data_IF_414877882346
#
_entry.id   IF_414877882346
#
_cell.length_a   1.000
_cell.length_b   1.000
_cell.length_c   1.000
_cell.angle_alpha   90.00
_cell.angle_beta   90.00
_cell.angle_gamma   90.00
#
_symmetry.space_group_name_H-M   'P 1'
#
loop_
_entity.id
_entity.type
_entity.pdbx_description
1 polymer ?
#
# COMPACT_ATOMS: atom_id res chain seq x y z
N UNK A 1 35.38 -11.66 23.40
CA UNK A 1 35.36 -11.08 24.70
C UNK A 1 34.56 -10.62 25.14
N UNK A 2 33.47 -10.97 25.51
CA UNK A 2 32.40 -11.16 26.37
C UNK A 2 32.12 -12.54 27.22
N UNK A 3 32.48 -13.54 26.99
CA UNK A 3 32.37 -14.55 27.21
C UNK A 3 33.26 -15.15 28.58
N UNK A 4 34.60 -14.00 28.88
CA UNK A 4 35.29 -14.19 29.53
C UNK A 4 35.10 -12.65 31.10
N UNK A 5 33.82 -12.15 30.18
CA UNK A 5 34.01 -11.16 31.82
C UNK A 5 32.49 -11.43 32.56
N UNK A 6 32.09 -13.32 32.40
CA UNK A 6 30.93 -13.97 32.99
C UNK A 6 31.56 -14.39 34.24
N UNK A 7 33.05 -15.14 34.07
CA UNK A 7 33.30 -15.78 35.26
C UNK A 7 34.37 -15.28 36.23
N UNK A 8 34.04 -13.91 35.95
CA UNK A 8 34.76 -13.29 37.24
C UNK A 8 34.10 -12.04 37.94
N UNK A 9 32.68 -12.31 37.49
CA UNK A 9 32.07 -11.72 39.16
C UNK A 9 30.99 -12.58 39.67
N UNK A 10 31.66 -13.13 40.49
CA UNK A 10 31.27 -14.53 40.93
C UNK A 10 31.38 -14.19 42.83
N UNK A 11 31.24 -12.89 42.95
CA UNK A 11 31.32 -12.17 44.51
C UNK A 11 31.69 -10.89 44.82
N UNK A 12 29.78 -10.27 44.50
CA UNK A 12 29.31 -8.87 45.20
C UNK A 12 28.20 -8.76 44.86
N UNK A 13 27.38 -8.46 45.67
CA UNK A 13 25.87 -8.31 46.22
C UNK A 13 25.59 -7.44 45.38
N UNK A 14 25.03 -7.55 44.31
CA UNK A 14 24.35 -6.41 43.03
C UNK A 14 23.01 -6.94 43.24
N UNK A 15 22.28 -5.64 43.88
CA UNK A 15 21.01 -5.17 43.48
C UNK A 15 19.94 -6.02 41.97
N UNK A 16 18.98 -6.94 42.68
CA UNK A 16 18.22 -7.53 41.91
C UNK A 16 18.10 -6.42 40.19
N UNK A 17 18.20 -5.17 40.84
CA UNK A 17 17.90 -3.89 39.77
C UNK A 17 18.97 -3.84 38.48
N UNK A 18 20.10 -4.41 38.69
CA UNK A 18 21.44 -4.30 37.99
C UNK A 18 20.92 -5.43 37.13
N UNK A 19 21.22 -6.61 37.73
CA UNK A 19 20.45 -7.76 36.72
C UNK A 19 19.77 -7.75 35.91
N UNK A 20 18.46 -6.93 35.82
CA UNK A 20 17.37 -6.65 35.55
C UNK A 20 17.52 -5.55 34.27
N UNK A 21 18.34 -4.85 34.67
CA UNK A 21 18.52 -3.63 33.64
C UNK A 21 19.09 -4.51 32.61
N UNK A 22 20.69 -5.41 33.00
CA UNK A 22 21.45 -6.29 31.80
C UNK A 22 20.62 -7.10 31.11
N UNK A 23 19.33 -7.68 31.87
CA UNK A 23 18.43 -8.27 30.99
C UNK A 23 17.69 -7.28 29.52
N UNK A 24 17.13 -6.39 30.32
CA UNK A 24 16.71 -5.27 29.61
C UNK A 24 17.39 -5.16 28.10
N UNK A 25 19.28 -4.58 28.58
CA UNK A 25 20.03 -4.27 27.53
C UNK A 25 20.40 -5.68 26.42
N UNK A 26 19.28 -6.42 26.99
CA UNK A 26 19.55 -8.09 25.63
C UNK A 26 18.79 -7.26 24.73
N UNK A 27 17.20 -7.10 25.01
CA UNK A 27 16.44 -6.59 24.26
C UNK A 27 16.37 -5.44 23.30
N UNK A 28 17.95 -4.62 23.47
CA UNK A 28 18.26 -3.70 22.52
C UNK A 28 18.41 -4.62 21.23
N UNK A 29 19.23 -5.80 21.79
CA UNK A 29 19.44 -6.35 20.18
C UNK A 29 18.44 -6.68 19.53
N UNK A 30 17.22 -6.57 19.60
CA UNK A 30 16.19 -6.29 18.82
C UNK A 30 15.18 -5.39 17.51
N UNK A 31 16.52 -4.06 18.42
CA UNK A 31 16.42 -3.05 17.23
C UNK A 31 16.80 -3.12 16.50
N UNK A 32 17.76 -4.37 16.23
CA UNK A 32 18.45 -4.73 14.85
C UNK A 32 17.04 -5.34 14.04
N UNK A 33 16.39 -6.00 14.88
CA UNK A 33 15.07 -6.26 14.07
C UNK A 33 13.65 -4.82 13.60
N UNK A 34 14.29 -3.56 13.93
CA UNK A 34 13.27 -2.19 13.62
C UNK A 34 13.99 -2.04 12.37
N UNK A 35 15.55 -2.47 12.32
CA UNK A 35 16.04 -2.14 11.03
C UNK A 35 15.34 -3.16 10.01
N UNK A 36 14.57 -4.16 9.95
CA UNK A 36 14.19 -5.28 9.37
C UNK A 36 12.63 -4.61 9.24
N UNK A 37 12.35 -3.49 9.84
CA UNK A 37 11.05 -2.93 9.94
C UNK A 37 10.92 -1.58 8.58
N UNK A 38 12.19 -1.59 8.22
CA UNK A 38 12.69 -0.52 7.26
C UNK A 38 12.61 -1.06 5.71
N UNK A 39 12.27 -2.80 6.17
CA UNK A 39 11.99 -3.51 4.84
C UNK A 39 10.87 -3.33 4.50
N UNK A 40 10.77 -3.46 2.49
CA UNK A 40 9.66 -2.76 1.83
C UNK A 40 8.25 -3.44 2.18
N UNK A 41 8.28 -4.54 3.24
CA UNK A 41 7.19 -5.76 3.19
C UNK A 41 6.09 -4.39 4.70
N UNK A 42 7.38 -3.53 5.32
CA UNK A 42 6.61 -3.66 6.48
C UNK A 42 5.68 -2.28 6.12
N UNK A 43 6.04 -1.46 5.12
CA UNK A 43 5.70 -0.03 4.57
C UNK A 43 4.38 -0.67 3.88
N UNK A 44 4.28 -1.93 3.12
CA UNK A 44 2.92 -2.69 2.99
C UNK A 44 1.73 -3.15 3.85
N UNK A 45 2.90 -3.47 5.02
CA UNK A 45 1.68 -3.75 6.41
C UNK A 45 1.33 -2.67 6.87
N UNK A 46 2.08 -1.75 6.97
CA UNK A 46 1.78 -0.12 7.67
C UNK A 46 0.54 0.74 6.86
N UNK A 47 1.03 0.77 5.37
CA UNK A 47 -0.29 0.71 4.18
C UNK A 47 -1.91 -0.11 4.53
N UNK A 48 -1.61 -1.35 4.81
CA UNK A 48 -2.86 -2.21 4.85
C UNK A 48 -3.62 -1.67 6.64
N UNK A 49 -2.89 -1.68 7.63
CA UNK A 49 -2.77 -0.95 8.52
C UNK A 49 -3.63 -0.05 8.83
N UNK A 50 -3.38 1.05 8.19
CA UNK A 50 -4.01 2.53 7.91
C UNK A 50 -5.17 2.22 6.84
N UNK A 51 -5.68 1.28 6.36
CA UNK A 51 -6.64 0.71 5.97
C UNK A 51 -7.14 -0.21 6.96
N UNK A 52 -7.16 -0.67 7.82
CA UNK A 52 -7.95 -1.32 9.05
C UNK A 52 -8.19 0.03 10.00
N UNK A 53 -7.62 0.68 10.29
CA UNK A 53 -7.71 1.97 10.97
C UNK A 53 -8.98 2.96 10.61
N UNK A 54 -9.22 3.10 8.91
CA UNK A 54 -10.45 3.78 8.60
C UNK A 54 -11.26 2.69 8.91
N UNK A 55 -11.33 1.61 8.95
CA UNK A 55 -12.46 0.32 8.96
C UNK A 55 -13.26 0.33 10.87
N UNK A 56 -12.13 0.38 11.45
CA UNK A 56 -12.25 0.12 13.23
C UNK A 56 -13.37 1.34 13.25
N UNK A 57 -13.29 2.48 13.02
CA UNK A 57 -14.18 3.37 13.32
C UNK A 57 -15.56 3.11 12.99
N UNK A 58 -16.08 2.71 11.87
CA UNK A 58 -17.43 2.73 11.28
C UNK A 58 -17.89 1.27 12.12
N UNK A 59 -16.66 0.04 12.36
CA UNK A 59 -17.15 -0.93 13.30
C UNK A 59 -17.42 -0.73 14.54
N UNK A 60 -17.08 0.58 15.16
CA UNK A 60 -17.20 0.44 16.67
C UNK A 60 -18.64 1.43 16.83
N UNK A 61 -19.15 2.23 15.49
CA UNK A 61 -20.33 2.92 16.10
C UNK A 61 -21.26 1.99 15.67
N UNK A 62 -21.43 0.77 14.86
CA UNK A 62 -22.14 -0.63 14.40
C UNK A 62 -22.27 -1.22 15.69
N UNK A 63 -21.09 -1.86 16.97
CA UNK A 63 -21.28 -2.36 17.84
C UNK A 63 -21.83 -1.60 18.82
N UNK A 64 -21.65 0.08 18.69
CA UNK A 64 -22.57 0.68 19.74
C UNK A 64 -24.35 0.75 19.56
N UNK A 65 -24.49 0.82 17.93
CA UNK A 65 -25.84 0.45 17.87
C UNK A 65 -26.40 -0.86 18.31
N UNK A 66 -25.86 -2.18 17.80
CA UNK A 66 -26.04 -3.15 18.55
C UNK A 66 -25.81 -3.67 19.77
N UNK A 67 -25.29 -2.74 20.61
CA UNK A 67 -24.92 -2.96 22.46
C UNK A 67 -26.59 -1.91 22.48
N UNK A 68 -26.77 -1.08 22.18
CA UNK A 68 -28.06 -0.57 22.49
C UNK A 68 -28.98 -0.99 22.13
N UNK A 69 -29.59 -1.49 21.09
CA UNK A 69 -30.32 -2.64 20.63
C UNK A 69 -30.55 -3.66 21.53
N UNK A 70 -29.15 -4.35 22.13
CA UNK A 70 -29.09 -5.60 23.37
C UNK A 70 -29.78 -5.08 24.73
N UNK A 71 -29.78 -3.66 24.83
CA UNK A 71 -29.59 -2.41 26.65
C UNK A 71 -30.81 -3.05 26.52
N UNK A 72 -31.84 -1.96 25.23
CA UNK A 72 -33.20 -2.30 25.28
C UNK A 72 -34.61 -3.62 25.51
N UNK A 73 -33.63 -4.47 24.96
CA UNK A 73 -34.04 -5.94 24.95
C UNK A 73 -34.24 -6.47 26.24
N UNK A 74 -32.68 -6.06 26.77
CA UNK A 74 -32.39 -6.67 27.91
C UNK A 74 -32.79 -6.09 28.84
N UNK A 75 -33.09 -4.79 29.23
CA UNK A 75 -34.01 -4.31 30.12
C UNK A 75 -35.60 -4.92 30.28
N UNK A 76 -36.12 -5.32 29.42
CA UNK A 76 -37.06 -5.71 28.79
C UNK A 76 -37.61 -6.88 28.96
N UNK A 77 -36.69 -7.70 29.21
CA UNK A 77 -36.32 -9.28 29.54
C UNK A 77 -36.21 -9.51 31.02
N UNK A 78 -35.27 -8.65 31.40
CA UNK A 78 -34.80 -8.65 33.34
C UNK A 78 -36.32 -8.59 33.71
N UNK A 79 -37.22 -7.46 33.58
CA UNK A 79 -38.75 -6.71 33.99
C UNK A 79 -39.35 -8.20 33.65
N UNK A 80 -39.61 -9.25 32.82
CA UNK A 80 -40.74 -9.80 32.09
C UNK A 80 -40.43 -10.86 32.87
N UNK A 81 -38.88 -11.40 32.41
CA UNK A 81 -38.55 -12.89 32.55
C UNK A 81 -37.64 -13.25 33.75
N UNK A 82 -36.80 -12.13 33.52
CA UNK A 82 -35.61 -12.08 34.97
C UNK A 82 -36.27 -12.26 36.82
N UNK A 83 -37.14 -11.44 36.82
CA UNK A 83 -38.34 -11.72 37.92
C UNK A 83 -39.29 -12.73 38.04
N UNK A 84 -39.19 -13.76 36.84
CA UNK A 84 -39.76 -15.06 37.40
C UNK A 84 -39.20 -15.92 38.23
N UNK A 85 -40.48 -16.10 39.77
CA UNK A 85 -40.12 -17.40 40.32
C UNK A 85 -40.59 -18.33 40.40
N UNK A 86 -41.04 -19.27 39.00
CA UNK A 86 -41.24 -20.23 38.59
C UNK A 86 -39.98 -21.11 39.39
N UNK A 87 -40.76 -22.71 40.06
CA UNK A 87 -39.11 -23.62 40.36
C UNK A 87 -38.54 -24.51 39.30
N UNK A 88 -38.98 -24.79 38.49
CA UNK A 88 -38.63 -25.30 37.02
C UNK A 88 -37.91 -23.91 35.87
N UNK A 89 -38.45 -23.53 36.11
CA UNK A 89 -37.87 -21.99 35.14
C UNK A 89 -37.28 -20.64 35.36
N UNK A 90 -37.47 -20.54 36.75
CA UNK A 90 -37.04 -19.19 37.47
C UNK A 90 -35.56 -19.02 38.03
N UNK A 91 -34.42 -20.76 38.08
CA UNK A 91 -33.20 -20.63 37.84
C UNK A 91 -32.46 -20.64 36.61
N UNK A 92 -33.16 -20.56 35.31
CA UNK A 92 -32.63 -20.47 34.03
C UNK A 92 -33.18 -18.79 33.96
N UNK A 93 -34.17 -18.31 34.24
CA UNK A 93 -34.54 -16.98 34.11
C UNK A 93 -33.43 -15.91 35.05
N UNK A 94 -33.46 -16.07 36.60
CA UNK A 94 -32.67 -15.27 37.21
C UNK A 94 -31.25 -15.40 36.58
N UNK A 95 -30.54 -16.94 36.14
CA UNK A 95 -29.15 -16.97 35.54
C UNK A 95 -29.06 -16.11 34.25
N UNK A 96 -29.78 -16.22 33.52
CA UNK A 96 -29.69 -15.42 31.91
C UNK A 96 -30.27 -14.26 32.00
N UNK A 97 -31.41 -13.94 33.04
CA UNK A 97 -32.08 -12.67 32.73
C UNK A 97 -32.14 -11.47 33.83
N UNK A 98 -31.57 -12.23 35.15
CA UNK A 98 -31.41 -11.32 36.20
C UNK A 98 -30.85 -10.15 36.29
N UNK A 99 -29.64 -10.20 35.71
CA UNK A 99 -29.32 -9.01 35.69
C UNK A 99 -29.01 -8.41 33.90
N UNK A 100 -29.16 -6.67 34.11
CA UNK A 100 -28.70 -6.64 32.41
C UNK A 100 -27.71 -7.06 31.55
N UNK A 101 -26.37 -7.01 32.64
CA UNK A 101 -25.32 -7.27 31.70
C UNK A 101 -25.52 -8.72 31.43
N UNK A 102 -25.81 -9.59 32.19
CA UNK A 102 -26.06 -10.97 31.65
C UNK A 102 -27.30 -11.19 30.89
N UNK A 103 -28.08 -10.50 30.71
CA UNK A 103 -29.25 -10.38 29.37
C UNK A 103 -28.71 -10.22 28.36
N UNK A 104 -27.89 -8.78 28.48
CA UNK A 104 -27.19 -8.16 27.16
C UNK A 104 -26.15 -9.04 26.51
N UNK A 105 -25.78 -10.18 27.37
CA UNK A 105 -24.84 -11.63 26.66
C UNK A 105 -25.35 -12.04 26.58
N UNK A 106 -26.36 -12.65 27.13
CA UNK A 106 -27.52 -13.93 26.76
C UNK A 106 -28.12 -13.48 25.32
N UNK A 107 -28.58 -12.35 24.75
CA UNK A 107 -29.05 -11.77 24.14
C UNK A 107 -28.25 -11.72 22.90
N UNK A 108 -26.71 -11.08 22.91
CA UNK A 108 -25.82 -10.93 22.16
C UNK A 108 -25.44 -12.81 21.29
N UNK A 109 -25.31 -13.50 22.71
CA UNK A 109 -25.12 -15.10 21.87
C UNK A 109 -26.47 -15.57 21.51
N UNK A 110 -27.75 -15.37 21.44
CA UNK A 110 -28.44 -15.42 20.96
C UNK A 110 -28.80 -15.26 19.29
N UNK A 111 -28.68 -13.74 19.25
CA UNK A 111 -28.12 -13.37 18.07
C UNK A 111 -27.34 -13.53 17.03
N UNK A 112 -26.18 -13.80 17.58
CA UNK A 112 -24.76 -14.58 16.72
C UNK A 112 -25.06 -16.10 16.72
N UNK A 113 -26.16 -16.73 16.97
CA UNK A 113 -26.63 -18.24 16.85
C UNK A 113 -26.61 -19.30 17.77
N UNK A 114 -26.43 -18.54 19.53
CA UNK A 114 -26.30 -19.54 20.19
C UNK A 114 -27.70 -19.01 21.56
N UNK A 115 -28.90 -19.73 21.21
CA UNK A 115 -29.22 -19.71 22.40
C UNK A 115 -29.91 -20.64 22.94
N UNK A 116 -28.66 -21.16 24.11
CA UNK A 116 -28.94 -22.22 24.35
C UNK A 116 -28.76 -21.98 25.90
N UNK A 117 -29.65 -22.63 26.85
CA UNK A 117 -28.82 -22.78 28.65
C UNK A 117 -27.65 -23.49 28.87
N UNK A 118 -27.38 -23.32 30.02
CA UNK A 118 -25.89 -23.84 30.46
C UNK A 118 -25.86 -25.82 30.33
N UNK A 119 -27.20 -26.38 30.33
CA UNK A 119 -27.22 -27.59 29.97
C UNK A 119 -27.72 -27.98 28.71
N UNK A 120 -27.43 -26.77 27.76
CA UNK A 120 -27.72 -26.80 26.10
C UNK A 120 -28.87 -26.65 25.91
N UNK A 121 -30.04 -26.74 27.17
CA UNK A 121 -31.43 -26.78 26.32
C UNK A 121 -31.60 -25.33 25.99
N UNK A 122 -32.93 -24.88 24.99
CA UNK A 122 -32.76 -24.03 24.45
C UNK A 122 -33.84 -23.22 24.94
N UNK A 123 -33.56 -21.81 25.84
CA UNK A 123 -33.95 -20.58 26.10
C UNK A 123 -35.42 -20.36 25.52
N UNK A 124 -35.69 -20.64 24.21
CA UNK A 124 -37.02 -20.03 23.77
C UNK A 124 -37.82 -21.19 24.32
N UNK A 125 -37.58 -22.64 23.85
CA UNK A 125 -38.16 -23.73 24.37
C UNK A 125 -38.51 -23.82 25.70
N UNK A 126 -37.38 -23.63 26.96
CA UNK A 126 -37.96 -23.25 28.01
C UNK A 126 -38.47 -22.24 28.54
N UNK A 127 -39.12 -21.59 27.77
CA UNK A 127 -40.13 -20.24 27.76
C UNK A 127 -41.44 -20.35 27.54
N UNK A 128 -41.56 -21.28 26.61
CA UNK A 128 -42.82 -21.34 26.80
C UNK A 128 -43.83 -22.11 27.36
N UNK A 129 -43.50 -23.18 28.02
CA UNK A 129 -44.24 -23.78 29.37
C UNK A 129 -44.92 -22.52 30.04
N UNK A 130 -44.01 -21.09 30.29
CA UNK A 130 -44.63 -20.29 30.96
C UNK A 130 -45.30 -19.43 30.23
N UNK A 131 -44.61 -18.85 29.44
CA UNK A 131 -45.21 -17.66 28.42
C UNK A 131 -46.48 -18.10 27.39
N UNK A 132 -46.28 -19.52 27.00
CA UNK A 132 -47.33 -20.14 25.66
C UNK A 132 -46.53 -19.59 24.84
N UNK A 133 -47.03 -20.83 23.31
CA UNK A 133 -46.26 -20.35 22.35
C UNK A 133 -45.84 -18.94 21.35
N UNK A 134 -46.34 -17.89 21.73
CA UNK A 134 -46.59 -16.80 21.38
C UNK A 134 -45.07 -16.13 21.40
N UNK A 135 -44.09 -16.54 22.36
CA UNK A 135 -42.99 -16.37 22.58
C UNK A 135 -42.08 -16.77 21.29
N UNK A 136 -42.78 -18.04 20.86
CA UNK A 136 -41.47 -18.26 19.34
C UNK A 136 -41.50 -17.40 18.26
N UNK A 137 -42.76 -16.95 17.65
CA UNK A 137 -42.76 -16.29 16.73
C UNK A 137 -42.26 -14.67 17.06
N UNK A 138 -42.57 -14.22 18.25
CA UNK A 138 -41.53 -13.14 19.21
C UNK A 138 -39.82 -13.51 18.88
N UNK A 139 -39.61 -14.30 19.70
CA UNK A 139 -38.21 -14.46 19.17
C UNK A 139 -37.32 -14.78 18.01
N UNK A 140 -38.24 -15.38 17.02
CA UNK A 140 -38.08 -15.18 15.68
C UNK A 140 -37.85 -14.09 14.56
N UNK A 141 -38.90 -13.29 14.98
CA UNK A 141 -38.99 -12.13 14.47
C UNK A 141 -37.25 -10.79 15.23
N UNK A 142 -37.63 -10.71 16.33
CA UNK A 142 -35.97 -10.25 16.92
C UNK A 142 -35.06 -11.39 16.14
N UNK A 143 -34.96 -12.33 16.39
CA UNK A 143 -33.69 -13.36 15.60
C UNK A 143 -33.97 -12.49 14.03
N UNK A 144 -34.38 -12.38 13.46
CA UNK A 144 -34.76 -11.98 12.16
C UNK A 144 -34.32 -10.39 11.38
N UNK A 145 -34.59 -9.47 12.48
CA UNK A 145 -34.81 -8.34 12.82
C UNK A 145 -33.10 -7.68 12.75
N UNK A 146 -32.39 -8.61 14.09
CA UNK A 146 -31.14 -8.28 14.70
C UNK A 146 -30.23 -9.07 13.28
N UNK A 147 -30.11 -10.29 13.40
CA UNK A 147 -28.91 -10.93 12.87
C UNK A 147 -29.03 -11.15 11.18
N UNK A 148 -30.47 -10.64 10.53
CA UNK A 148 -30.85 -10.58 8.80
C UNK A 148 -30.59 -9.25 8.63
N UNK A 149 -31.49 -8.28 9.31
CA UNK A 149 -31.30 -6.74 9.62
C UNK A 149 -30.10 -5.93 9.80
N UNK A 150 -29.82 -6.16 10.99
CA UNK A 150 -29.10 -5.33 11.97
C UNK A 150 -27.46 -5.72 11.40
N UNK A 151 -27.16 -6.60 11.32
CA UNK A 151 -25.83 -7.17 10.98
C UNK A 151 -25.39 -7.20 9.23
N UNK A 152 -26.59 -7.55 8.67
CA UNK A 152 -26.21 -7.25 7.25
C UNK A 152 -26.16 -5.48 6.64
N UNK A 153 -27.07 -4.52 7.61
CA UNK A 153 -26.71 -2.81 7.52
C UNK A 153 -25.32 -2.86 7.58
N UNK A 154 -25.02 -3.72 8.67
CA UNK A 154 -23.18 -3.05 9.62
C UNK A 154 -22.43 -3.85 8.46
N UNK A 155 -22.23 -4.96 8.22
CA UNK A 155 -21.60 -5.61 7.05
C UNK A 155 -21.88 -4.19 5.69
N UNK A 156 -22.76 -4.25 5.42
CA UNK A 156 -23.31 -3.09 4.43
C UNK A 156 -22.29 -1.77 4.43
N UNK A 157 -22.43 -1.25 5.32
CA UNK A 157 -21.71 0.04 6.11
C UNK A 157 -20.00 -0.21 5.94
N UNK A 158 -19.50 -1.29 6.36
CA UNK A 158 -18.19 -1.53 6.65
C UNK A 158 -17.66 -1.77 4.83
N UNK A 159 -18.70 -2.64 4.11
CA UNK A 159 -18.13 -2.97 2.71
C UNK A 159 -18.39 -1.53 1.98
N UNK A 160 -19.06 -0.31 1.98
CA UNK A 160 -19.35 0.64 1.79
C UNK A 160 -17.82 1.98 1.79
N UNK A 161 -17.72 1.89 3.22
CA UNK A 161 -16.67 2.33 3.86
C UNK A 161 -15.41 1.72 2.85
N UNK A 162 -15.03 0.30 3.05
CA UNK A 162 -13.97 -0.27 2.18
C UNK A 162 -13.55 0.34 1.19
N UNK A 163 -14.85 0.51 0.15
CA UNK A 163 -15.07 0.47 -1.26
C UNK A 163 -14.60 2.11 -1.14
N UNK A 164 -15.12 3.05 -0.55
CA UNK A 164 -14.30 4.27 -0.67
C UNK A 164 -13.27 4.49 -0.38
N UNK A 165 -12.82 3.89 0.91
CA UNK A 165 -11.43 4.34 0.61
C UNK A 165 -10.48 4.00 -0.36
N UNK A 166 -10.54 2.20 -0.96
CA UNK A 166 -10.31 2.21 -2.26
C UNK A 166 -10.33 3.02 -3.54
N UNK A 167 -11.76 3.27 -3.70
CA UNK A 167 -11.61 4.73 -4.63
C UNK A 167 -10.95 5.78 -4.65
N UNK A 168 -11.33 6.20 -3.51
CA UNK A 168 -10.23 7.20 -3.13
C UNK A 168 -8.81 7.48 -3.47
N UNK A 169 -8.14 6.07 -3.27
CA UNK A 169 -6.86 5.74 -3.74
C UNK A 169 -6.72 6.14 -5.55
N UNK A 170 -7.61 5.38 -5.89
CA UNK A 170 -7.49 5.33 -7.59
C UNK A 170 -7.90 6.66 -7.74
N UNK A 171 -8.73 7.52 -7.43
CA UNK A 171 -9.11 8.37 -7.77
C UNK A 171 -7.92 9.60 -7.67
N UNK A 172 -7.05 9.85 -6.49
CA UNK A 172 -5.58 10.41 -6.27
C UNK A 172 -5.04 10.13 -7.54
N UNK A 173 -4.67 9.10 -7.76
CA UNK A 173 -3.71 8.32 -8.96
C UNK A 173 -4.19 8.93 -10.15
N UNK A 174 -5.42 8.74 -10.52
CA UNK A 174 -5.67 8.99 -11.60
C UNK A 174 -5.69 10.58 -12.05
N UNK A 175 -6.06 11.41 -10.81
CA UNK A 175 -5.90 12.98 -11.05
C UNK A 175 -4.84 13.19 -11.38
N UNK A 176 -3.76 12.91 -10.43
CA UNK A 176 -2.28 13.02 -10.47
C UNK A 176 -1.97 12.52 -12.45
N UNK A 177 -2.18 11.48 -12.82
CA UNK A 177 -1.95 11.06 -14.04
C UNK A 177 -2.89 11.84 -15.29
N UNK A 178 -3.98 12.28 -15.06
CA UNK A 178 -4.30 13.78 -15.63
C UNK A 178 -3.66 15.00 -15.73
N UNK A 179 -3.04 15.50 -14.38
CA UNK A 179 -2.54 16.56 -14.43
C UNK A 179 -1.32 16.47 -15.15
N UNK A 180 -0.14 15.15 -14.70
CA UNK A 180 0.74 15.07 -15.87
C UNK A 180 0.25 14.55 -17.40
N UNK A 181 -1.12 14.48 -17.93
CA UNK A 181 -1.07 14.37 -19.33
C UNK A 181 -1.50 16.28 -19.90
N UNK A 182 -1.87 16.63 -18.99
CA UNK A 182 -2.77 18.14 -19.36
C UNK A 182 -1.00 18.48 -20.04
N UNK A 183 -0.31 18.85 -18.62
CA UNK A 183 1.13 19.01 -18.65
C UNK A 183 1.84 18.82 -19.70
N UNK A 184 1.74 17.59 -20.22
CA UNK A 184 2.35 17.39 -21.78
C UNK A 184 1.74 17.71 -22.62
N UNK A 185 0.89 17.48 -22.55
CA UNK A 185 -0.28 17.88 -24.14
C UNK A 185 -0.09 19.43 -24.05
N UNK A 186 0.32 20.52 -23.19
CA UNK A 186 0.10 21.62 -23.28
C UNK A 186 1.39 22.43 -23.97
N UNK A 187 2.71 21.54 -23.08
CA UNK A 187 3.87 21.68 -23.41
C UNK A 187 4.62 21.30 -24.62
N UNK A 188 3.68 20.46 -25.10
CA UNK A 188 3.94 19.65 -27.06
C UNK A 188 3.21 20.99 -27.75
N UNK A 189 1.76 21.52 -27.46
CA UNK A 189 1.32 21.88 -28.28
C UNK A 189 2.33 23.57 -28.51
N UNK A 190 2.48 23.97 -27.08
CA UNK A 190 3.60 25.33 -27.03
C UNK A 190 4.99 25.25 -27.65
N UNK A 191 5.38 23.82 -28.07
CA UNK A 191 6.87 23.74 -29.03
C UNK A 191 6.09 23.93 -30.39
N UNK A 192 5.42 22.72 -30.44
CA UNK A 192 4.44 22.94 -31.91
C UNK A 192 4.11 24.49 -32.60
N UNK A 193 3.43 25.18 -31.88
CA UNK A 193 3.58 26.36 -32.16
C UNK A 193 4.72 27.21 -32.50
N UNK A 194 5.13 27.06 -31.43
CA UNK A 194 6.95 28.00 -31.89
C UNK A 194 7.48 27.90 -33.33
N UNK A 195 7.91 26.25 -33.52
CA UNK A 195 8.00 25.61 -34.54
C UNK A 195 7.23 25.98 -35.94
N UNK A 196 6.31 26.34 -36.01
CA UNK A 196 5.39 26.47 -37.16
C UNK A 196 5.79 28.47 -37.03
N UNK A 197 5.43 29.28 -35.99
CA UNK A 197 6.20 30.38 -36.00
C UNK A 197 7.37 30.84 -36.79
N UNK A 198 8.77 29.65 -36.23
CA UNK A 198 10.03 29.91 -37.11
C UNK A 198 10.28 29.23 -38.00
N UNK A 199 9.40 28.73 -38.85
CA UNK A 199 9.23 28.02 -39.66
C UNK A 199 7.84 27.88 -40.32
N UNK A 200 7.66 28.58 -40.92
CA UNK A 200 6.24 28.66 -41.71
C UNK A 200 5.92 28.29 -42.99
N UNK A 201 6.90 27.86 -43.41
CA UNK A 201 6.91 27.18 -44.82
C UNK A 201 7.35 25.96 -44.52
N UNK A 202 7.48 24.94 -43.56
CA UNK A 202 8.22 23.71 -42.92
C UNK A 202 6.86 23.06 -43.17
N UNK A 203 5.99 23.18 -43.06
CA UNK A 203 4.84 22.30 -43.33
C UNK A 203 2.91 22.91 -43.41
N UNK A 204 2.30 22.54 -44.23
CA UNK A 204 1.28 22.64 -43.96
C UNK A 204 0.04 22.76 -43.27
N UNK A 205 0.53 21.20 -42.16
CA UNK A 205 -0.31 21.09 -41.04
C UNK A 205 0.55 20.23 -40.19
N UNK A 206 0.48 20.19 -38.83
CA UNK A 206 1.20 19.70 -37.81
C UNK A 206 1.65 18.04 -38.29
N UNK A 207 0.54 17.55 -39.06
CA UNK A 207 1.13 16.07 -39.32
C UNK A 207 1.90 16.54 -40.17
N UNK A 208 2.41 16.95 -40.91
CA UNK A 208 3.44 16.65 -42.11
C UNK A 208 4.42 17.86 -41.94
N UNK A 209 4.29 17.94 -40.33
CA UNK A 209 6.05 18.72 -39.67
C UNK A 209 7.32 17.55 -39.47
N UNK A 210 8.42 17.58 -40.36
CA UNK A 210 9.63 17.11 -40.18
C UNK A 210 10.35 18.43 -39.83
N UNK A 211 11.14 17.65 -38.71
CA UNK A 211 12.27 18.53 -38.08
C UNK A 211 13.34 18.10 -38.56
N UNK A 212 14.06 18.58 -39.60
CA UNK A 212 15.57 18.33 -39.43
C UNK A 212 16.48 18.80 -38.68
N UNK A 213 17.78 18.21 -39.27
CA UNK A 213 19.05 18.72 -37.94
C UNK A 213 19.40 19.82 -38.16
N UNK A 214 19.15 20.46 -39.41
CA UNK A 214 19.33 21.94 -39.38
C UNK A 214 18.80 23.00 -38.51
N UNK A 215 17.10 22.75 -39.08
CA UNK A 215 15.97 23.22 -38.45
C UNK A 215 16.19 23.34 -36.58
N UNK A 216 16.34 21.91 -36.19
CA UNK A 216 16.94 21.77 -34.85
C UNK A 216 18.54 22.46 -34.29
N UNK A 217 19.22 22.85 -35.14
CA UNK A 217 20.45 23.68 -34.86
C UNK A 217 19.81 25.35 -34.51
N UNK A 218 18.63 25.49 -35.32
CA UNK A 218 17.99 26.66 -35.17
C UNK A 218 17.35 27.07 -33.95
N UNK A 219 16.22 26.02 -33.74
CA UNK A 219 15.21 25.83 -32.55
C UNK A 219 15.96 25.79 -31.48
N UNK A 220 17.25 24.95 -31.21
CA UNK A 220 18.48 25.83 -30.11
C UNK A 220 19.24 27.21 -29.66
N UNK A 221 18.70 27.65 -30.77
CA UNK A 221 19.41 29.47 -30.21
C UNK A 221 17.86 29.69 -29.96
N UNK A 222 16.47 29.65 -29.88
CA UNK A 222 15.94 30.31 -30.06
C UNK A 222 15.71 30.56 -28.00
N UNK A 223 15.23 31.53 -27.34
CA UNK A 223 15.87 31.29 -25.45
C UNK A 223 14.24 30.85 -24.99
N UNK A 224 13.52 31.11 -25.86
CA UNK A 224 12.23 30.63 -25.68
C UNK A 224 11.90 29.20 -25.05
N UNK A 225 12.24 28.39 -26.24
CA UNK A 225 12.48 26.78 -26.99
C UNK A 225 13.55 26.00 -25.62
N UNK A 226 14.75 26.94 -25.67
CA UNK A 226 15.62 26.75 -24.54
C UNK A 226 15.41 27.40 -23.14
N UNK A 227 14.30 27.82 -22.73
CA UNK A 227 13.62 28.04 -21.27
C UNK A 227 12.37 26.54 -21.13
N UNK A 228 12.09 26.49 -22.11
CA UNK A 228 10.95 25.50 -22.27
C UNK A 228 11.36 24.25 -21.70
N UNK A 229 12.77 23.77 -22.49
CA UNK A 229 13.50 22.73 -22.60
C UNK A 229 14.11 22.48 -21.09
N UNK A 230 14.74 23.74 -20.19
CA UNK A 230 15.18 23.72 -19.07
C UNK A 230 13.86 23.53 -18.04
N UNK A 231 12.52 23.67 -17.53
CA UNK A 231 11.41 23.39 -17.09
C UNK A 231 10.76 22.70 -17.24
N UNK A 232 11.34 21.31 -18.69
CA UNK A 232 11.25 20.08 -18.53
C UNK A 232 12.13 19.28 -17.84
N UNK A 233 13.21 19.39 -17.42
CA UNK A 233 14.49 18.76 -17.01
C UNK A 233 15.35 18.75 -18.26
N UNK A 234 15.61 18.95 -18.93
CA UNK A 234 16.33 19.22 -19.92
C UNK A 234 17.49 19.67 -19.78
N UNK A 235 18.81 19.40 -19.04
CA UNK A 235 20.67 20.23 -18.97
C UNK A 235 20.97 20.12 -20.57
N UNK A 236 21.67 21.12 -20.40
CA UNK A 236 22.30 21.50 -21.56
C UNK A 236 23.18 20.20 -22.15
N UNK A 237 23.79 19.06 -21.44
CA UNK A 237 24.40 18.12 -22.25
C UNK A 237 23.34 16.98 -22.70
N UNK A 238 22.39 16.83 -22.35
CA UNK A 238 20.66 16.31 -22.73
C UNK A 238 20.46 17.24 -23.71
N UNK A 239 20.34 18.07 -23.82
CA UNK A 239 19.96 18.65 -25.02
C UNK A 239 20.35 18.52 -26.57
N UNK A 240 21.94 18.31 -26.73
CA UNK A 240 22.31 18.29 -27.89
C UNK A 240 22.19 16.80 -28.27
N UNK A 241 22.03 16.01 -27.63
CA UNK A 241 22.12 14.65 -27.51
C UNK A 241 20.42 14.43 -28.12
N UNK A 242 19.55 15.15 -27.29
CA UNK A 242 18.14 15.10 -27.67
C UNK A 242 17.74 14.43 -29.05
N UNK A 243 17.93 15.33 -30.39
CA UNK A 243 17.86 15.01 -31.53
C UNK A 243 17.95 13.68 -31.76
N UNK A 244 19.28 13.25 -31.47
CA UNK A 244 19.53 11.69 -31.73
C UNK A 244 18.93 10.65 -30.90
N UNK A 245 18.52 11.22 -29.45
CA UNK A 245 17.48 10.30 -28.55
C UNK A 245 15.85 10.31 -28.95
N UNK A 246 15.67 11.43 -29.75
CA UNK A 246 14.21 11.13 -30.24
C UNK A 246 14.00 10.55 -31.66
N UNK A 247 15.11 10.51 -32.23
CA UNK A 247 15.09 10.11 -34.13
C UNK A 247 15.37 8.21 -33.62
N UNK A 248 13.87 8.13 -33.42
CA UNK A 248 14.29 6.49 -32.92
C UNK A 248 14.25 5.12 -34.04
N UNK A 249 13.99 6.20 -35.43
CA UNK A 249 14.36 5.55 -36.69
C UNK A 249 15.10 5.64 -37.61
N UNK A 250 16.42 6.30 -36.99
CA UNK A 250 17.73 7.07 -37.43
C UNK A 250 17.72 7.79 -38.75
N UNK A 251 16.66 7.90 -39.18
CA UNK A 251 16.37 8.59 -40.59
C UNK A 251 16.74 10.59 -40.76
N UNK A 252 17.69 10.73 -39.82
CA UNK A 252 18.13 11.96 -39.75
C UNK A 252 17.31 13.04 -39.52
N UNK A 253 15.92 12.88 -39.35
CA UNK A 253 14.75 13.70 -39.17
C UNK A 253 13.81 13.61 -38.02
N UNK A 254 12.90 14.24 -37.66
CA UNK A 254 11.72 14.17 -36.53
C UNK A 254 10.34 14.30 -37.00
N UNK A 255 9.73 13.19 -37.36
CA UNK A 255 8.51 13.48 -37.21
C UNK A 255 7.60 14.01 -36.04
N UNK A 256 6.20 14.09 -36.21
CA UNK A 256 5.29 14.61 -35.60
C UNK A 256 5.23 13.68 -34.06
N UNK A 257 5.21 12.18 -34.38
CA UNK A 257 4.97 11.43 -33.21
C UNK A 257 6.23 11.38 -32.59
N UNK A 258 7.56 11.37 -33.06
CA UNK A 258 8.84 11.05 -32.50
C UNK A 258 9.23 12.40 -31.83
N UNK A 259 8.38 13.86 -32.06
CA UNK A 259 8.73 14.69 -31.23
C UNK A 259 7.21 15.08 -30.09
N UNK A 260 6.90 14.29 -29.93
CA UNK A 260 5.78 14.37 -29.18
C UNK A 260 6.13 13.04 -28.39
N UNK A 261 6.77 11.74 -28.83
CA UNK A 261 7.59 10.71 -27.65
C UNK A 261 8.48 11.44 -26.90
N UNK A 262 9.53 12.08 -27.91
CA UNK A 262 10.72 12.63 -27.07
C UNK A 262 9.85 13.53 -25.68
N UNK A 263 9.28 14.25 -26.33
CA UNK A 263 8.79 15.55 -25.44
C UNK A 263 8.27 14.82 -23.69
N UNK A 264 7.01 13.92 -24.51
CA UNK A 264 6.99 13.04 -23.21
C UNK A 264 7.76 11.86 -22.05
N UNK A 265 8.73 11.63 -23.09
CA UNK A 265 10.04 11.22 -22.36
C UNK A 265 10.70 11.90 -21.12
N UNK A 266 10.92 13.08 -22.11
CA UNK A 266 11.73 13.83 -21.01
C UNK A 266 10.82 14.55 -20.03
N UNK A 267 9.51 15.16 -20.14
CA UNK A 267 8.93 15.30 -18.44
C UNK A 267 8.54 14.39 -18.10
N UNK A 268 8.81 12.92 -17.98
CA UNK A 268 8.51 11.89 -17.29
C UNK A 268 10.15 11.50 -16.75
N UNK A 269 10.87 12.33 -17.13
CA UNK A 269 12.40 11.85 -16.68
C UNK A 269 12.63 10.69 -17.36
N UNK A 270 12.63 9.85 -17.57
CA UNK A 270 12.91 8.85 -18.37
C UNK A 270 14.33 8.83 -18.95
N UNK A 271 14.26 9.98 -19.41
CA UNK A 271 16.32 10.29 -20.13
C UNK A 271 17.38 10.29 -18.85
N UNK A 272 16.39 10.45 -17.95
CA UNK A 272 17.94 10.25 -16.81
C UNK A 272 17.74 8.66 -16.17
N UNK A 273 16.62 8.04 -16.48
CA UNK A 273 16.96 6.93 -16.47
C UNK A 273 17.43 5.94 -17.19
N UNK A 274 17.21 6.59 -18.37
CA UNK A 274 18.52 5.86 -19.44
C UNK A 274 19.71 6.15 -19.92
N UNK A 275 19.89 7.36 -19.34
CA UNK A 275 21.58 7.55 -19.37
C UNK A 275 21.89 6.78 -18.27
N UNK A 276 21.53 6.74 -16.83
CA UNK A 276 22.04 5.71 -15.89
C UNK A 276 22.13 3.89 -16.38
N UNK A 277 21.29 3.90 -17.32
CA UNK A 277 21.59 2.64 -17.87
C UNK A 277 22.29 2.22 -18.73
N UNK A 278 22.66 3.44 -20.06
CA UNK A 278 23.62 3.29 -21.07
C UNK A 278 24.62 3.69 -20.64
N UNK A 279 25.27 4.92 -18.98
CA UNK A 279 26.35 4.97 -18.75
C UNK A 279 26.84 3.20 -17.84
N UNK A 280 26.09 2.19 -17.30
CA UNK A 280 26.18 1.12 -17.24
C UNK A 280 26.46 0.17 -17.70
N UNK A 281 25.93 0.06 -18.95
CA UNK A 281 26.41 -0.91 -20.36
C UNK A 281 27.43 -0.30 -20.55
N UNK A 282 27.98 0.88 -20.76
CA UNK A 282 29.07 1.45 -21.34
C UNK A 282 30.11 0.71 -20.38
N UNK A 283 29.76 0.76 -18.59
CA UNK A 283 30.72 0.36 -17.58
C UNK A 283 31.21 -0.84 -17.65
N UNK A 284 29.94 -1.90 -17.99
CA UNK A 284 29.95 -3.10 -18.03
C UNK A 284 30.53 -3.80 -19.65
N UNK A 285 30.82 -3.28 -19.93
CA UNK A 285 31.33 -3.58 -21.43
C UNK A 285 32.88 -2.84 -21.23
N UNK A 286 33.15 -1.76 -20.86
CA UNK A 286 34.89 -1.78 -20.61
C UNK A 286 35.39 -2.45 -19.48
N UNK A 287 34.26 -3.20 -18.62
CA UNK A 287 34.76 -4.27 -17.47
C UNK A 287 35.08 -5.74 -18.66
N UNK A 288 34.24 -5.79 -19.52
CA UNK A 288 34.32 -7.06 -20.10
C UNK A 288 35.82 -7.11 -21.28
N UNK A 289 35.81 -6.01 -22.01
CA UNK A 289 37.37 -5.78 -22.19
C UNK A 289 38.33 -5.95 -21.37
N UNK A 290 38.71 -5.30 -20.29
CA UNK A 290 39.14 -5.10 -19.76
C UNK A 290 39.84 -6.98 -18.92
N UNK A 291 38.64 -7.24 -18.45
CA UNK A 291 38.65 -8.89 -18.38
C UNK A 291 39.20 -9.86 -19.50
N UNK A 292 38.50 -9.69 -20.77
CA UNK A 292 39.21 -10.05 -21.91
C UNK A 292 40.75 -10.22 -21.81
N UNK A 293 41.54 -8.68 -21.73
CA UNK A 293 42.50 -8.33 -21.75
C UNK A 293 43.36 -8.99 -20.68
N UNK A 294 42.60 -8.86 -19.62
CA UNK A 294 43.41 -9.87 -18.55
C UNK A 294 43.92 -11.30 -18.41
N UNK A 295 43.00 -11.93 -19.05
CA UNK A 295 42.73 -13.26 -19.43
C UNK A 295 43.51 -13.63 -20.53
N UNK A 296 43.65 -12.51 -21.30
CA UNK A 296 44.77 -12.64 -22.52
C UNK A 296 46.20 -12.94 -22.10
N UNK A 297 46.46 -11.55 -21.35
CA UNK A 297 47.87 -11.82 -20.28
C UNK A 297 47.93 -12.56 -20.12
N UNK A 298 47.14 -13.59 -18.91
CA UNK A 298 47.32 -14.17 -18.04
C UNK A 298 47.89 -15.71 -18.63
N UNK A 299 47.01 -16.14 -19.94
CA UNK A 299 47.42 -17.43 -20.68
C UNK A 299 48.77 -17.17 -21.53
N UNK A 300 48.66 -15.91 -21.71
CA UNK A 300 49.86 -15.33 -22.76
C UNK A 300 51.08 -16.01 -22.03
N UNK A 301 51.08 -15.21 -20.55
CA UNK A 301 52.30 -15.39 -19.47
C UNK A 301 52.60 -17.30 -18.85
N UNK A 302 51.75 -17.62 -19.12
CA UNK A 302 51.63 -19.11 -18.68
C UNK A 302 52.03 -19.87 -19.60
N UNK A 303 51.50 -19.59 -20.35
CA UNK A 303 51.96 -20.31 -21.92
C UNK A 303 53.56 -20.46 -22.46
N UNK A 304 53.78 -19.43 -21.88
CA UNK A 304 55.67 -18.31 -22.00
C UNK A 304 56.43 -18.74 -21.08
N UNK A 305 55.54 -18.93 -19.86
CA UNK A 305 56.40 -19.61 -18.36
C UNK A 305 56.57 -21.20 -18.66
N UNK A 306 55.63 -21.96 -19.55
CA UNK A 306 55.91 -23.55 -19.41
C UNK A 306 56.75 -23.78 -20.43
N UNK A 307 56.80 -23.32 -21.47
CA UNK A 307 57.93 -23.23 -22.49
C UNK A 307 59.35 -23.00 -21.99
N UNK A 308 59.86 -21.72 -21.19
CA UNK A 308 60.76 -21.60 -20.22
C UNK A 308 61.29 -22.48 -19.13
N UNK A 309 60.37 -23.03 -18.56
CA UNK A 309 60.86 -24.64 -18.04
C UNK A 309 60.92 -25.84 -18.52
N UNK A 310 60.90 -25.95 -20.11
CA UNK A 310 61.04 -27.33 -20.53
C UNK A 310 62.27 -27.49 -21.32
N UNK A 311 63.18 -26.41 -21.79
CA UNK A 311 64.37 -26.20 -21.92
C UNK A 311 65.58 -26.30 -21.17
#
# INVERSE_FOLDING_TARGET
MMDFVALTFDNSSYDASTVTIIRLARLLRLIRLTRIVTSGWLRKLGNMLRGIEAGLSTLLWCGILLFLVCYVLSVFLVQTVGSNKDPFFGEYADRHFGLISRSMLTLFRCFTGDCSAYDGKSLPDLAVPIYGYAVLPCYWISVMFVSFGLFNVMVANFLQDATRAARYSDAERQSKLRKERQLVTKQTRDIFARIMELFPDAAATVADLIITRDMWRVLLKDKQMISWLEDMGCDDTTRQKLFAKMDSNGNGVLDCNELVTGIMALCRGKYGHIETLTLLMRTMHAKLLAIEAAIAGKFGNDVLGSVRSSV
#
